data_IF_001847794200
#
_entry.id   IF_001847794200
#
_cell.length_a   1.000
_cell.length_b   1.000
_cell.length_c   1.000
_cell.angle_alpha   90.00
_cell.angle_beta   90.00
_cell.angle_gamma   90.00
#
_symmetry.space_group_name_H-M   'P 1'
#
loop_
_entity.id
_entity.type
_entity.pdbx_description
1 polymer ?
#
# COMPACT_ATOMS: atom_id res chain seq x y z
N UNK A 1 -22.91 16.06 -3.97
CA UNK A 1 -22.73 15.77 -5.38
C UNK A 1 -22.06 15.05 -6.15
N UNK A 2 -21.59 13.48 -6.14
CA UNK A 2 -20.19 13.03 -6.59
C UNK A 2 -20.88 13.16 -8.55
N UNK A 3 -19.80 14.18 -9.10
CA UNK A 3 -19.78 13.60 -10.65
C UNK A 3 -20.23 12.49 -11.43
N UNK A 4 -20.99 12.68 -12.40
CA UNK A 4 -21.77 11.67 -12.77
C UNK A 4 -20.82 10.80 -13.59
N UNK A 5 -19.56 11.13 -13.97
CA UNK A 5 -18.57 10.35 -14.33
C UNK A 5 -17.57 9.59 -13.16
N UNK A 6 -17.84 10.63 -12.07
CA UNK A 6 -16.93 9.66 -10.80
C UNK A 6 -17.84 8.52 -10.81
N UNK A 7 -19.16 8.48 -10.53
CA UNK A 7 -19.91 7.69 -9.94
C UNK A 7 -19.53 6.02 -11.16
N UNK A 8 -19.45 6.46 -12.07
CA UNK A 8 -18.98 4.99 -13.26
C UNK A 8 -18.05 4.31 -12.78
N UNK A 9 -16.61 4.98 -12.47
CA UNK A 9 -15.82 4.74 -11.94
C UNK A 9 -15.25 4.27 -10.88
N UNK A 10 -16.26 4.47 -9.75
CA UNK A 10 -16.42 3.96 -8.54
C UNK A 10 -17.26 2.49 -8.44
N UNK A 11 -18.61 2.55 -9.66
CA UNK A 11 -19.24 1.56 -9.39
C UNK A 11 -18.51 0.38 -10.19
N UNK A 12 -17.38 0.58 -11.13
CA UNK A 12 -16.95 -0.35 -11.72
C UNK A 12 -16.00 -0.73 -11.05
N UNK A 13 -14.91 -0.02 -10.33
CA UNK A 13 -14.11 -0.76 -8.89
C UNK A 13 -14.86 -1.84 -7.82
N UNK A 14 -16.21 -1.37 -7.65
CA UNK A 14 -16.66 -1.90 -6.43
C UNK A 14 -17.26 -3.25 -7.04
N UNK A 15 -17.45 -3.45 -8.43
CA UNK A 15 -17.47 -5.01 -9.65
C UNK A 15 -16.77 -6.09 -9.17
N UNK A 16 -16.06 -4.84 -10.26
CA UNK A 16 -14.64 -5.77 -9.39
C UNK A 16 -14.24 -6.20 -8.43
N UNK A 17 -14.11 -5.54 -7.18
CA UNK A 17 -13.85 -6.14 -5.75
C UNK A 17 -14.98 -6.96 -5.73
N UNK A 18 -16.25 -7.20 -6.22
CA UNK A 18 -17.06 -7.84 -5.71
C UNK A 18 -17.06 -9.06 -6.58
N UNK A 19 -16.64 -9.31 -7.93
CA UNK A 19 -16.25 -10.12 -8.50
C UNK A 19 -14.76 -11.27 -7.96
N UNK A 20 -14.17 -10.32 -7.46
CA UNK A 20 -12.94 -10.97 -6.79
C UNK A 20 -13.17 -11.79 -5.68
N UNK A 21 -13.99 -10.87 -4.79
CA UNK A 21 -14.51 -11.57 -3.30
C UNK A 21 -15.43 -13.02 -3.87
N UNK A 22 -16.31 -12.73 -4.90
CA UNK A 22 -17.33 -14.02 -5.33
C UNK A 22 -16.37 -14.84 -5.65
N UNK A 23 -15.25 -14.60 -6.60
CA UNK A 23 -13.83 -15.78 -7.10
C UNK A 23 -13.84 -16.27 -5.68
N UNK A 24 -13.42 -15.65 -5.23
CA UNK A 24 -12.51 -16.27 -4.04
C UNK A 24 -12.99 -17.75 -3.42
N UNK A 25 -14.51 -16.67 -3.07
CA UNK A 25 -15.76 -17.80 -2.23
C UNK A 25 -16.09 -18.66 -2.70
N UNK A 26 -16.07 -18.74 -4.13
CA UNK A 26 -16.70 -19.90 -5.48
C UNK A 26 -15.26 -21.01 -5.19
N UNK A 27 -14.04 -20.79 -5.25
CA UNK A 27 -12.82 -21.64 -5.67
C UNK A 27 -12.27 -21.81 -4.21
N UNK A 28 -11.97 -21.30 -2.84
CA UNK A 28 -11.45 -21.49 -2.07
C UNK A 28 -12.53 -21.93 -1.05
N UNK A 29 -11.95 -23.30 -0.47
CA UNK A 29 -12.43 -23.97 0.86
C UNK A 29 -12.04 -23.09 2.02
N UNK A 30 -12.59 -22.07 2.89
CA UNK A 30 -12.72 -21.42 3.84
C UNK A 30 -12.44 -21.91 4.77
N UNK A 31 -13.13 -23.63 5.35
CA UNK A 31 -12.92 -24.09 6.05
C UNK A 31 -11.61 -24.97 6.04
N UNK A 32 -11.06 -25.56 5.03
CA UNK A 32 -9.94 -25.76 4.73
C UNK A 32 -8.84 -24.81 5.05
N UNK A 33 -8.87 -23.67 4.65
CA UNK A 33 -8.63 -22.42 4.69
C UNK A 33 -7.59 -22.15 6.31
N UNK A 34 -9.21 -22.54 7.16
CA UNK A 34 -8.44 -22.13 8.47
C UNK A 34 -8.32 -22.88 8.80
N UNK A 35 -8.22 -23.89 9.07
CA UNK A 35 -7.79 -25.64 9.52
C UNK A 35 -6.48 -24.95 10.44
N UNK A 36 -5.72 -24.61 8.91
CA UNK A 36 -4.11 -24.75 9.51
C UNK A 36 -3.63 -23.76 10.72
N UNK A 37 -4.54 -22.54 11.12
CA UNK A 37 -4.70 -21.83 11.64
C UNK A 37 -4.61 -22.53 13.56
N UNK A 38 -5.17 -23.64 13.48
CA UNK A 38 -5.20 -23.77 14.61
C UNK A 38 -3.87 -24.65 15.11
N UNK A 39 -2.77 -25.22 14.70
CA UNK A 39 -2.02 -25.70 14.29
C UNK A 39 -0.64 -24.99 14.00
N UNK A 40 -0.75 -23.44 13.77
CA UNK A 40 0.15 -22.70 13.25
C UNK A 40 1.02 -22.53 14.50
N UNK A 41 2.45 -21.76 14.66
CA UNK A 41 3.32 -21.53 15.18
C UNK A 41 3.54 -20.40 15.49
N UNK A 42 2.31 -20.02 16.67
CA UNK A 42 2.36 -18.74 17.14
C UNK A 42 3.75 -17.70 17.55
N UNK A 43 4.76 -18.58 17.47
CA UNK A 43 5.87 -17.90 18.20
C UNK A 43 6.48 -16.68 17.16
N UNK A 44 6.30 -17.12 16.21
CA UNK A 44 6.00 -15.73 14.84
C UNK A 44 5.51 -15.08 14.62
N UNK A 45 4.39 -14.78 15.58
CA UNK A 45 3.79 -13.26 15.56
C UNK A 45 4.39 -12.51 16.39
N UNK A 46 5.12 -12.20 17.48
CA UNK A 46 5.45 -11.10 18.40
C UNK A 46 6.37 -10.36 17.56
N UNK A 47 7.46 -11.11 16.77
CA UNK A 47 8.29 -10.74 15.91
C UNK A 47 7.79 -9.79 14.77
N UNK A 48 7.10 -10.87 14.31
CA UNK A 48 6.34 -10.49 12.36
C UNK A 48 5.54 -8.88 13.49
N UNK A 49 4.85 -8.74 14.01
CA UNK A 49 4.60 -7.44 14.90
C UNK A 49 5.44 -6.33 14.91
N UNK A 50 6.42 -7.55 15.49
CA UNK A 50 7.26 -5.76 15.89
C UNK A 50 7.99 -5.38 14.60
N UNK A 51 8.00 -6.54 13.62
CA UNK A 51 9.11 -5.35 12.27
C UNK A 51 7.87 -4.94 11.45
N UNK A 52 6.66 -5.29 11.59
CA UNK A 52 5.42 -4.66 10.97
C UNK A 52 5.76 -3.23 11.66
N UNK A 53 5.34 -2.99 13.18
CA UNK A 53 5.26 -2.01 13.49
C UNK A 53 6.70 -0.94 12.90
N UNK A 54 8.11 -2.04 13.65
CA UNK A 54 9.09 -0.94 13.18
C UNK A 54 8.94 -0.37 11.73
N UNK A 55 8.59 -1.43 10.56
CA UNK A 55 8.45 -0.72 9.12
C UNK A 55 7.56 0.60 9.16
N UNK A 56 6.34 0.41 9.56
CA UNK A 56 5.57 1.38 9.71
C UNK A 56 5.63 2.74 10.82
N UNK A 57 6.33 2.57 11.87
CA UNK A 57 7.46 3.48 12.66
C UNK A 57 8.53 4.37 11.52
N UNK A 58 9.05 3.32 10.55
CA UNK A 58 9.58 4.33 9.61
C UNK A 58 9.32 5.11 8.58
N UNK A 59 8.25 4.00 8.13
CA UNK A 59 7.18 5.08 7.20
C UNK A 59 6.94 6.22 7.58
N UNK A 60 6.19 6.59 9.39
CA UNK A 60 5.70 7.71 9.74
C UNK A 60 6.91 8.53 9.28
N UNK A 61 8.45 8.29 9.95
CA UNK A 61 9.86 9.16 10.28
C UNK A 61 9.99 9.60 8.97
N UNK A 62 9.78 8.95 7.73
CA UNK A 62 9.87 9.47 6.30
C UNK A 62 9.03 10.32 6.35
N UNK A 63 7.26 10.01 6.45
CA UNK A 63 6.79 11.25 6.37
C UNK A 63 6.64 12.42 6.91
N UNK A 64 7.25 11.93 8.29
CA UNK A 64 7.81 13.48 9.58
C UNK A 64 9.00 14.25 8.19
N UNK A 65 9.71 13.91 8.13
CA UNK A 65 10.57 14.54 6.80
C UNK A 65 10.05 15.37 5.83
N UNK A 66 9.48 14.58 4.67
CA UNK A 66 8.71 14.63 3.99
C UNK A 66 7.63 16.21 4.13
N UNK A 67 7.12 16.04 5.39
CA UNK A 67 6.42 16.99 5.87
C UNK A 67 7.09 18.40 6.44
N UNK A 68 8.56 18.43 7.12
CA UNK A 68 8.92 19.02 7.33
C UNK A 68 9.04 20.46 6.51
N UNK A 69 8.61 20.62 5.43
CA UNK A 69 8.80 21.68 4.05
C UNK A 69 7.73 22.18 4.80
N UNK A 70 6.87 22.16 5.31
CA UNK A 70 4.73 22.10 4.90
C UNK A 70 4.69 22.12 6.20
N UNK A 71 4.42 21.61 7.32
CA UNK A 71 4.49 22.02 8.96
C UNK A 71 5.34 20.78 9.58
N UNK A 72 5.63 21.07 10.60
CA UNK A 72 6.66 20.18 11.56
C UNK A 72 5.29 19.11 12.22
N UNK A 73 5.32 17.70 12.28
CA UNK A 73 4.20 16.99 12.87
C UNK A 73 4.56 15.60 13.79
N UNK A 74 4.30 15.73 14.73
CA UNK A 74 4.56 15.20 15.64
C UNK A 74 4.42 13.43 15.31
N UNK A 75 5.86 12.97 15.16
CA UNK A 75 5.93 11.61 14.85
C UNK A 75 4.71 10.20 15.44
N UNK A 76 4.55 10.76 16.64
CA UNK A 76 3.41 9.87 17.04
C UNK A 76 2.01 9.94 16.93
N UNK A 77 1.87 11.04 15.87
CA UNK A 77 0.35 11.54 15.33
C UNK A 77 0.91 11.05 13.90
N UNK A 78 1.97 10.84 13.33
CA UNK A 78 1.77 10.24 11.99
C UNK A 78 2.40 8.49 12.04
N UNK A 79 2.47 8.00 13.26
CA UNK A 79 2.25 6.72 13.11
C UNK A 79 0.87 6.04 13.28
N UNK A 80 0.00 6.67 14.55
CA UNK A 80 -0.84 6.94 14.26
C UNK A 80 -2.14 6.72 13.52
N UNK A 81 -1.74 7.91 12.66
CA UNK A 81 -2.62 8.09 11.20
C UNK A 81 -2.21 6.72 10.48
N UNK A 82 -1.12 5.92 9.84
CA UNK A 82 -0.48 4.95 9.77
C UNK A 82 -1.48 3.68 9.64
N UNK A 83 -1.00 3.33 11.09
CA UNK A 83 -2.11 2.16 11.97
C UNK A 83 -3.16 2.68 11.52
N UNK A 84 -3.88 4.05 11.46
CA UNK A 84 -5.72 3.68 11.33
C UNK A 84 -5.81 3.58 9.91
N UNK A 85 -4.71 4.24 8.71
CA UNK A 85 -4.76 4.06 7.54
C UNK A 85 -4.97 2.52 7.13
N UNK A 86 -3.79 1.65 7.90
CA UNK A 86 -3.49 0.30 7.53
C UNK A 86 -5.05 -0.77 7.61
N UNK A 87 -5.35 -0.33 9.08
CA UNK A 87 -6.79 -1.09 9.20
C UNK A 87 -7.69 -0.70 8.49
N UNK A 88 -7.70 0.26 7.55
CA UNK A 88 -8.91 0.82 6.94
C UNK A 88 -8.45 0.49 5.66
N UNK A 89 -7.13 0.58 5.04
CA UNK A 89 -6.95 -0.48 3.57
C UNK A 89 -7.16 -1.47 3.61
N UNK A 90 -7.14 -2.22 4.90
CA UNK A 90 -7.51 -3.86 4.94
C UNK A 90 -9.13 -4.23 5.09
N UNK A 91 -9.71 -3.40 5.46
CA UNK A 91 -11.12 -3.69 5.65
C UNK A 91 -11.98 -2.83 3.89
N UNK A 92 -11.60 -1.76 3.85
CA UNK A 92 -12.06 -0.70 2.76
C UNK A 92 -11.27 -1.07 1.65
N UNK A 93 -12.03 -1.06 0.17
CA UNK A 93 -11.42 -1.47 -1.10
C UNK A 93 -10.80 0.09 -1.09
N UNK A 94 -10.88 0.32 -2.17
CA UNK A 94 -10.06 1.74 -2.75
C UNK A 94 -8.61 2.20 -2.23
N UNK A 95 -7.67 1.65 -1.48
CA UNK A 95 -6.92 2.42 -0.45
C UNK A 95 -7.80 3.64 0.32
N UNK A 96 -8.78 3.41 0.67
CA UNK A 96 -9.45 4.51 1.20
C UNK A 96 -9.05 5.06 2.78
N UNK A 97 -7.88 3.77 3.24
CA UNK A 97 -6.99 4.46 4.61
C UNK A 97 -5.93 5.37 3.94
N UNK A 98 -5.44 5.60 2.67
CA UNK A 98 -4.67 6.96 2.22
C UNK A 98 -5.20 7.81 2.17
N UNK A 99 -6.65 7.88 2.03
CA UNK A 99 -8.01 9.17 2.46
C UNK A 99 -7.83 9.69 3.74
N UNK A 100 -8.14 8.47 4.65
CA UNK A 100 -7.81 8.31 5.77
C UNK A 100 -6.77 9.68 6.73
N UNK A 101 -6.11 8.96 6.01
CA UNK A 101 -3.83 9.20 6.96
C UNK A 101 -4.71 11.05 6.65
N UNK A 102 -5.18 11.27 5.26
CA UNK A 102 -4.63 12.81 5.36
C UNK A 102 -5.43 13.75 5.90
N UNK A 103 -6.74 12.82 5.87
CA UNK A 103 -8.03 13.46 6.65
C UNK A 103 -7.74 14.08 8.26
N UNK A 104 -6.96 12.94 8.57
CA UNK A 104 -7.06 12.68 10.10
C UNK A 104 -5.96 13.86 10.67
N UNK A 105 -4.62 14.08 9.63
CA UNK A 105 -4.11 14.88 9.45
C UNK A 105 -4.45 16.40 9.73
N UNK A 106 -4.99 16.37 7.92
CA UNK A 106 -5.31 17.57 8.14
C UNK A 106 -6.71 18.22 9.01
N UNK A 107 -7.52 17.20 9.47
CA UNK A 107 -8.15 17.91 10.66
C UNK A 107 -7.75 17.74 12.34
N UNK A 108 -6.44 17.40 12.29
CA UNK A 108 -5.68 17.84 13.80
C UNK A 108 -4.79 18.37 13.32
N UNK A 109 -4.50 18.90 12.26
CA UNK A 109 -3.13 19.91 12.03
C UNK A 109 -3.70 20.79 11.34
N UNK A 110 -4.51 21.57 11.03
CA UNK A 110 -5.25 22.12 10.37
C UNK A 110 -3.87 22.05 8.89
N UNK A 111 -3.60 21.37 8.49
CA UNK A 111 -2.72 21.31 7.16
C UNK A 111 -3.61 20.91 5.96
N UNK A 112 -3.02 22.13 5.21
CA UNK A 112 -4.19 21.64 3.28
C UNK A 112 -4.24 20.65 3.10
N UNK A 113 -4.76 19.52 2.72
CA UNK A 113 -5.17 17.85 2.34
C UNK A 113 -4.07 18.31 1.06
N UNK A 114 -4.36 19.12 -0.09
CA UNK A 114 -3.72 19.04 -1.08
C UNK A 114 -2.32 19.38 -1.30
N UNK A 115 -1.74 19.83 0.41
CA UNK A 115 0.10 20.01 0.42
C UNK A 115 0.28 18.26 1.15
N UNK A 116 -0.78 17.69 1.61
CA UNK A 116 -0.58 16.18 2.12
C UNK A 116 -0.93 15.51 1.34
N UNK A 117 -1.21 15.20 -0.02
CA UNK A 117 -1.36 14.71 -1.27
C UNK A 117 -0.50 14.44 -2.00
N UNK A 118 0.35 15.95 -2.37
CA UNK A 118 0.78 16.45 -3.76
C UNK A 118 2.52 15.99 -3.23
N UNK A 119 2.42 15.76 -2.32
CA UNK A 119 4.50 15.92 -1.59
C UNK A 119 4.93 14.59 -1.10
N UNK A 120 2.96 13.83 -0.73
CA UNK A 120 3.10 12.87 -0.37
C UNK A 120 3.47 11.54 -1.10
N UNK A 121 1.94 11.47 -1.72
CA UNK A 121 1.72 10.52 -2.66
C UNK A 121 2.44 10.22 -3.75
N UNK A 122 3.16 11.17 -4.33
CA UNK A 122 4.23 11.24 -5.78
C UNK A 122 5.15 10.77 -5.00
N UNK A 123 5.92 11.38 -4.31
CA UNK A 123 7.36 10.85 -3.91
C UNK A 123 7.31 9.72 -3.24
N UNK A 124 6.25 9.81 -2.70
CA UNK A 124 6.48 8.00 -1.83
C UNK A 124 6.17 7.08 -2.89
N UNK A 125 5.38 7.17 -3.98
CA UNK A 125 4.86 6.40 -4.93
C UNK A 125 6.36 5.99 -5.72
N UNK A 126 6.76 7.16 -6.21
CA UNK A 126 8.25 7.24 -6.69
C UNK A 126 9.44 6.59 -5.94
N UNK A 127 9.54 7.07 -5.17
CA UNK A 127 10.52 6.00 -4.35
C UNK A 127 10.41 4.44 -4.01
N UNK A 128 9.29 4.11 -3.68
CA UNK A 128 8.62 2.85 -3.65
C UNK A 128 8.75 1.87 -4.78
N UNK A 129 8.58 2.65 -5.81
CA UNK A 129 8.26 2.18 -7.00
C UNK A 129 9.96 1.85 -7.75
N UNK A 130 10.80 2.86 -7.38
CA UNK A 130 12.18 2.54 -7.81
C UNK A 130 12.46 1.89 -6.83
N UNK A 131 12.37 1.83 -5.67
CA UNK A 131 13.09 0.86 -4.60
C UNK A 131 12.67 -0.88 -5.14
N UNK A 132 11.71 -0.78 -5.41
CA UNK A 132 11.04 -1.92 -6.01
C UNK A 132 11.93 -2.42 -7.40
N UNK A 133 12.03 -1.93 -8.51
CA UNK A 133 12.68 -1.73 -9.12
C UNK A 133 14.27 -2.27 -9.05
N UNK A 134 14.92 -1.52 -7.92
CA UNK A 134 16.44 -1.67 -7.45
C UNK A 134 16.52 -3.04 -6.93
N UNK A 135 15.77 -3.35 -5.72
CA UNK A 135 15.19 -5.12 -5.46
C UNK A 135 15.05 -5.99 -6.20
N UNK A 136 14.26 -5.45 -7.11
CA UNK A 136 14.10 -6.77 -8.49
C UNK A 136 14.70 -6.88 -8.95
N UNK A 137 15.72 -6.08 -9.58
CA UNK A 137 16.86 -6.22 -10.26
C UNK A 137 18.09 -6.96 -9.51
N UNK A 138 18.22 -6.32 -8.23
CA UNK A 138 19.05 -7.00 -7.60
C UNK A 138 19.08 -8.59 -7.12
N UNK A 139 17.71 -9.01 -7.13
CA UNK A 139 17.09 -10.30 -7.00
C UNK A 139 17.36 -11.29 -7.64
N UNK A 140 17.07 -10.34 -9.01
CA UNK A 140 17.40 -10.99 -10.59
C UNK A 140 18.84 -10.83 -10.77
N UNK A 141 19.66 -10.44 -10.54
CA UNK A 141 21.06 -10.37 -10.65
C UNK A 141 21.93 -11.46 -9.90
N UNK A 142 21.23 -11.51 -8.47
CA UNK A 142 21.54 -12.46 -7.57
C UNK A 142 21.12 -14.35 -7.77
N UNK A 143 20.09 -14.43 -8.77
CA UNK A 143 19.39 -15.41 -8.72
C UNK A 143 20.09 -16.45 -9.43
N UNK A 144 20.65 -17.54 -9.28
CA UNK A 144 21.32 -18.91 -10.14
C UNK A 144 19.76 -19.81 -10.56
N UNK A 145 18.84 -19.46 -10.16
CA UNK A 145 17.97 -20.84 -10.44
C UNK A 145 17.46 -20.21 -11.84
N UNK A 146 17.71 -21.81 -12.56
CA UNK A 146 17.30 -21.53 -14.00
C UNK A 146 15.57 -22.46 -14.24
N UNK A 147 14.89 -21.84 -13.45
CA UNK A 147 13.40 -22.05 -13.10
C UNK A 147 12.01 -21.21 -13.69
N UNK A 148 12.73 -19.83 -13.56
CA UNK A 148 12.09 -18.74 -13.93
C UNK A 148 11.71 -17.97 -15.29
N UNK A 149 10.75 -18.26 -15.90
CA UNK A 149 10.56 -17.83 -17.40
C UNK A 149 11.00 -16.18 -17.18
N UNK A 150 11.90 -16.16 -18.91
CA UNK A 150 12.35 -15.08 -18.47
C UNK A 150 11.18 -13.88 -19.16
N UNK A 151 10.15 -14.20 -20.05
CA UNK A 151 9.09 -13.41 -19.98
C UNK A 151 8.36 -12.95 -18.65
N UNK A 152 8.23 -13.61 -17.56
CA UNK A 152 7.57 -13.39 -16.44
C UNK A 152 8.17 -12.21 -15.79
N UNK A 153 10.11 -12.09 -15.64
CA UNK A 153 10.97 -10.94 -15.43
C UNK A 153 11.02 -9.93 -16.15
N UNK A 154 10.59 -10.16 -17.62
CA UNK A 154 10.28 -9.03 -17.94
C UNK A 154 8.85 -8.73 -18.39
N UNK A 155 7.75 -9.44 -18.03
CA UNK A 155 6.90 -8.90 -17.56
C UNK A 155 6.58 -7.55 -16.41
N UNK A 156 6.94 -7.86 -15.17
CA UNK A 156 6.99 -7.69 -13.96
C UNK A 156 7.89 -6.39 -13.78
N UNK A 157 8.64 -6.70 -14.94
CA UNK A 157 10.25 -4.97 -14.59
C UNK A 157 8.97 -4.05 -15.62
N UNK A 158 8.74 -4.13 -16.95
CA UNK A 158 7.57 -3.59 -17.81
C UNK A 158 6.36 -3.12 -16.89
N UNK A 159 5.61 -4.06 -16.01
CA UNK A 159 4.55 -3.12 -15.21
C UNK A 159 5.23 -1.95 -14.39
N UNK A 160 6.12 -2.52 -14.14
CA UNK A 160 7.05 -1.94 -12.79
C UNK A 160 7.55 -0.39 -13.47
N UNK A 161 7.92 -0.05 -14.31
CA UNK A 161 8.31 0.78 -15.15
C UNK A 161 6.85 1.26 -15.73
N UNK A 162 6.10 0.93 -16.20
CA UNK A 162 5.09 1.49 -16.34
C UNK A 162 4.10 1.52 -15.53
N UNK A 163 4.02 1.30 -14.28
CA UNK A 163 3.40 2.00 -13.06
C UNK A 163 4.15 3.20 -12.53
N UNK A 164 5.39 3.42 -12.82
CA UNK A 164 6.26 4.69 -12.34
C UNK A 164 6.26 5.64 -13.70
N UNK A 165 5.92 5.06 -14.64
CA UNK A 165 5.35 5.89 -15.64
C UNK A 165 4.69 7.15 -15.67
N UNK A 166 3.51 6.22 -15.39
CA UNK A 166 2.05 6.73 -15.06
C UNK A 166 1.74 7.16 -13.51
N UNK A 167 2.70 7.33 -13.06
CA UNK A 167 2.22 8.04 -11.54
C UNK A 167 3.26 9.49 -11.72
N UNK A 168 4.67 9.52 -12.30
CA UNK A 168 5.17 10.61 -12.97
C UNK A 168 4.30 11.56 -13.77
N UNK A 169 3.06 11.39 -14.34
CA UNK A 169 2.84 11.76 -15.30
C UNK A 169 1.19 12.02 -14.93
N UNK A 170 0.63 11.65 -13.86
CA UNK A 170 -0.88 11.49 -12.93
C UNK A 170 -0.48 12.28 -12.06
#
# INVERSE_FOLDING_TARGET
>A
MVPRILRSKWLFHLGVTGAFIGFVLWRVDVGGALGPLADANYFWVPPALLLFSLAKFIDAARWQVLLAKVRVLPLSSLFGAFLVGNVVNNLLPLRAGDIAKIQILANRFGVSRAGLTASVFAVEAVLDGVTFLVFLLLGLALWEGTDVPAALLWGLASIAILGLALTLVA
#
